data_IF_424346063537
#
_entry.id   IF_424346063537
#
_cell.length_a   1.000
_cell.length_b   1.000
_cell.length_c   1.000
_cell.angle_alpha   90.00
_cell.angle_beta   90.00
_cell.angle_gamma   90.00
#
_symmetry.space_group_name_H-M   'P 1'
#
loop_
_entity.id
_entity.type
_entity.pdbx_description
1 polymer ?
#
# COMPACT_ATOMS: atom_id res chain seq x y z
N UNK A 1 9.11 -25.56 5.11
CA UNK A 1 8.47 -24.62 5.87
C UNK A 1 7.18 -24.90 4.86
N UNK A 2 6.23 -24.55 5.26
CA UNK A 2 4.95 -23.73 3.79
C UNK A 2 4.58 -22.79 4.75
N UNK A 3 4.67 -21.43 4.07
CA UNK A 3 4.36 -20.11 4.79
C UNK A 3 2.65 -19.91 4.08
N UNK A 4 1.46 -20.05 5.00
CA UNK A 4 0.00 -19.70 4.62
C UNK A 4 -0.10 -18.24 5.36
N UNK A 5 -1.13 -17.82 5.04
CA UNK A 5 -1.58 -16.27 5.63
C UNK A 5 -3.10 -17.24 6.64
N UNK A 6 -3.11 -16.29 8.08
CA UNK A 6 -3.63 -17.00 8.80
C UNK A 6 -5.16 -15.85 9.08
N UNK A 7 -4.76 -14.68 8.68
CA UNK A 7 -5.67 -13.23 8.44
C UNK A 7 -4.66 -12.10 7.64
N UNK A 8 -5.97 -11.39 7.56
CA UNK A 8 -5.92 -9.81 7.04
C UNK A 8 -6.83 -9.08 7.74
N UNK A 9 -5.92 -8.05 8.16
CA UNK A 9 -6.78 -6.56 8.20
C UNK A 9 -6.21 -5.38 7.77
N UNK A 10 -6.99 -4.44 7.78
CA UNK A 10 -6.86 -2.70 6.68
C UNK A 10 -7.71 -2.24 7.49
N UNK A 11 -7.08 -0.67 7.67
CA UNK A 11 -7.60 -0.03 7.78
C UNK A 11 -8.93 1.02 6.73
N UNK A 12 -9.76 1.24 6.90
CA UNK A 12 -10.24 2.32 5.64
C UNK A 12 -9.33 3.31 5.20
N UNK A 13 -9.14 3.54 3.73
CA UNK A 13 -8.22 4.62 3.19
C UNK A 13 -8.77 5.65 3.27
N UNK A 14 -7.95 6.82 4.15
CA UNK A 14 -8.49 8.35 4.41
C UNK A 14 -7.96 9.28 3.45
N UNK A 15 -8.39 9.69 3.07
CA UNK A 15 -7.91 11.08 2.03
C UNK A 15 -6.71 12.00 2.72
N UNK A 16 -6.21 12.37 2.28
CA UNK A 16 -5.05 13.46 2.22
C UNK A 16 -5.82 14.78 2.92
N UNK A 17 -5.21 15.22 4.77
CA UNK A 17 -5.87 16.25 5.10
C UNK A 17 -7.23 16.33 5.80
N UNK A 18 -7.36 14.78 6.13
CA UNK A 18 -9.00 14.75 6.39
C UNK A 18 -9.21 13.40 7.61
N UNK A 19 -10.48 13.00 7.81
CA UNK A 19 -10.64 12.18 9.08
C UNK A 19 -9.59 11.33 9.50
N UNK A 20 -8.23 10.89 9.29
CA UNK A 20 -6.95 10.57 9.73
C UNK A 20 -6.13 11.41 10.10
N UNK A 21 -6.57 12.76 9.72
CA UNK A 21 -5.60 14.01 10.19
C UNK A 21 -4.86 13.84 11.69
N UNK A 22 -5.68 13.30 12.68
CA UNK A 22 -4.88 13.25 14.25
C UNK A 22 -4.04 12.46 14.59
N UNK A 23 -4.11 11.13 13.89
CA UNK A 23 -3.51 10.03 13.96
C UNK A 23 -2.12 9.97 13.26
N UNK A 24 -0.95 8.74 13.70
CA UNK A 24 0.33 8.94 12.69
C UNK A 24 0.14 7.32 12.03
N UNK A 25 0.94 7.38 10.98
CA UNK A 25 1.27 6.17 10.52
C UNK A 25 0.86 4.78 11.26
N UNK A 26 1.58 4.82 12.56
CA UNK A 26 2.04 3.61 13.70
C UNK A 26 1.03 3.63 14.22
N UNK A 27 -0.52 4.50 14.52
CA UNK A 27 -1.54 3.92 15.09
C UNK A 27 -2.41 3.52 14.21
N UNK A 28 -2.51 3.50 12.83
CA UNK A 28 -3.52 3.20 11.78
C UNK A 28 -2.75 1.81 12.05
N UNK A 29 -1.04 1.68 11.85
CA UNK A 29 -0.68 0.26 11.91
C UNK A 29 -1.06 -0.69 13.00
N UNK A 30 -0.85 -0.14 14.21
CA UNK A 30 -1.11 -0.77 15.33
C UNK A 30 -2.94 -1.21 15.18
N UNK A 31 -3.57 -0.51 14.99
CA UNK A 31 -5.12 -0.92 14.48
C UNK A 31 -5.20 -2.36 13.58
N UNK A 32 -4.14 -1.88 12.28
CA UNK A 32 -4.27 -3.03 11.55
C UNK A 32 -3.98 -4.23 12.05
N UNK A 33 -2.37 -4.14 12.73
CA UNK A 33 -1.85 -5.20 13.59
C UNK A 33 -3.02 -6.11 14.78
N UNK A 34 -3.70 -5.18 15.18
CA UNK A 34 -4.43 -5.71 16.60
C UNK A 34 -5.93 -6.64 15.60
N UNK A 35 -6.20 -6.04 14.54
CA UNK A 35 -7.07 -6.67 13.93
C UNK A 35 -7.10 -7.80 12.95
N UNK A 36 -5.73 -7.85 13.01
CA UNK A 36 -5.29 -9.18 12.18
C UNK A 36 -4.70 -10.19 13.72
N UNK A 37 -4.04 -9.74 14.60
CA UNK A 37 -4.13 -11.05 15.42
C UNK A 37 -5.46 -11.50 15.94
N UNK A 38 -6.02 -10.14 16.33
CA UNK A 38 -7.66 -10.93 16.64
C UNK A 38 -8.39 -11.91 15.87
N UNK A 39 -8.53 -11.27 14.30
CA UNK A 39 -8.97 -12.52 13.18
C UNK A 39 -8.01 -14.20 13.40
N UNK A 40 -6.85 -14.06 13.49
CA UNK A 40 -5.66 -15.40 13.48
C UNK A 40 -6.27 -15.74 14.77
N UNK A 41 -6.63 -15.34 15.73
CA UNK A 41 -7.03 -16.10 17.54
C UNK A 41 -5.66 -16.27 17.90
N UNK A 42 -4.39 -15.26 17.55
CA UNK A 42 -2.76 -15.30 17.88
C UNK A 42 -2.84 -14.67 18.70
N UNK A 43 -2.45 -15.03 19.89
CA UNK A 43 -1.75 -14.12 21.41
C UNK A 43 -0.99 -13.41 20.95
N UNK A 44 -0.44 -12.26 21.10
CA UNK A 44 0.30 -10.94 20.68
C UNK A 44 2.18 -11.62 20.88
N UNK A 45 1.94 -12.14 22.14
CA UNK A 45 3.13 -12.44 22.84
C UNK A 45 3.57 -14.20 22.15
N UNK A 46 3.10 -14.65 21.35
CA UNK A 46 3.36 -15.66 20.47
C UNK A 46 3.52 -15.18 18.98
N UNK A 47 3.76 -14.02 18.74
CA UNK A 47 4.63 -13.60 17.50
C UNK A 47 6.20 -13.35 17.23
N UNK A 48 6.31 -13.94 16.61
CA UNK A 48 8.31 -14.15 16.50
C UNK A 48 8.35 -12.88 15.76
N UNK A 49 8.22 -12.23 14.79
CA UNK A 49 8.70 -10.96 14.46
C UNK A 49 7.44 -10.11 13.76
N UNK A 50 8.17 -8.72 14.04
CA UNK A 50 7.03 -7.86 13.05
C UNK A 50 8.00 -7.09 11.59
N UNK A 51 7.66 -7.40 10.46
CA UNK A 51 8.20 -7.28 9.17
C UNK A 51 6.91 -5.85 8.92
N UNK A 52 7.29 -4.78 8.83
CA UNK A 52 6.32 -4.06 8.52
C UNK A 52 6.85 -2.82 7.12
N UNK A 53 6.17 -2.20 6.70
CA UNK A 53 6.59 -1.31 5.35
C UNK A 53 5.93 -0.34 5.64
N UNK A 54 7.07 0.75 5.32
CA UNK A 54 6.67 2.36 5.96
C UNK A 54 7.35 3.25 5.10
N UNK A 55 7.26 4.32 4.17
CA UNK A 55 8.06 4.74 3.25
C UNK A 55 8.32 6.41 3.99
N UNK A 56 6.92 7.30 4.57
CA UNK A 56 7.54 8.76 4.65
C UNK A 56 7.79 8.67 5.97
N UNK A 57 8.96 8.20 6.56
CA UNK A 57 9.78 8.05 7.54
C UNK A 57 10.50 9.00 8.60
N UNK A 58 10.58 10.46 7.72
CA UNK A 58 10.88 11.78 8.32
C UNK A 58 10.30 12.32 9.16
N UNK A 59 10.46 12.72 10.65
CA UNK A 59 10.06 12.69 11.85
C UNK A 59 9.51 11.46 12.55
N UNK A 60 9.23 10.44 12.20
CA UNK A 60 7.98 9.56 12.34
C UNK A 60 8.74 9.17 13.67
N UNK A 61 9.87 9.31 14.22
CA UNK A 61 10.94 8.51 15.30
C UNK A 61 11.66 7.04 15.02
N UNK A 62 12.08 6.68 16.30
CA UNK A 62 12.55 5.09 15.86
C UNK A 62 12.11 4.29 15.46
N UNK A 63 12.28 3.20 14.57
CA UNK A 63 11.77 2.12 13.87
C UNK A 63 10.13 1.93 14.08
N UNK A 64 9.73 2.27 12.93
CA UNK A 64 8.26 2.59 13.22
C UNK A 64 7.27 1.48 13.22
N UNK A 65 7.82 0.62 12.30
CA UNK A 65 7.16 -0.69 12.85
C UNK A 65 7.13 -1.23 14.31
N UNK A 66 8.19 -1.03 14.97
CA UNK A 66 8.16 -1.09 16.44
C UNK A 66 7.11 -0.11 17.27
N UNK A 67 7.32 0.44 16.92
CA UNK A 67 5.99 1.88 17.01
C UNK A 67 4.53 1.12 17.05
N UNK A 68 4.11 0.49 15.68
CA UNK A 68 2.85 0.33 15.33
C UNK A 68 2.75 -1.09 15.99
N UNK A 69 3.80 -2.52 16.30
CA UNK A 69 3.25 -3.43 16.89
C UNK A 69 3.63 -3.18 18.63
N UNK A 70 4.03 -2.53 19.22
CA UNK A 70 3.29 -1.93 20.64
C UNK A 70 1.82 -1.32 20.33
N UNK A 71 1.71 0.02 19.70
CA UNK A 71 -0.21 0.33 19.55
C UNK A 71 -0.53 -1.03 19.05
N UNK A 72 -0.56 -2.37 17.88
CA UNK A 72 -1.39 -3.00 18.11
C UNK A 72 -1.59 -4.50 19.35
N UNK A 73 -0.33 -3.76 20.55
CA UNK A 73 -0.86 -4.85 21.71
C UNK A 73 0.40 -6.20 21.89
N UNK A 74 1.89 -5.85 20.64
CA UNK A 74 2.44 -6.80 20.37
C UNK A 74 3.49 -6.59 21.90
N UNK A 75 4.34 -7.44 22.47
CA UNK A 75 4.86 -6.42 23.55
C UNK A 75 6.04 -6.26 23.18
N UNK A 76 7.29 -5.62 23.72
CA UNK A 76 8.40 -4.82 23.70
C UNK A 76 9.51 -6.13 23.61
N UNK A 77 9.07 -7.23 23.92
CA UNK A 77 10.35 -8.37 23.21
C UNK A 77 10.12 -8.94 22.34
N UNK A 78 9.57 -8.84 21.58
CA UNK A 78 9.00 -9.57 19.89
C UNK A 78 9.68 -8.26 19.06
N UNK A 79 10.80 -8.94 18.22
CA UNK A 79 11.63 -8.12 17.46
C UNK A 79 10.80 -7.62 16.10
N UNK A 80 11.33 -5.95 15.91
CA UNK A 80 10.32 -5.63 14.50
C UNK A 80 11.40 -4.75 13.26
N UNK A 81 11.09 -5.12 12.35
CA UNK A 81 12.12 -4.36 11.49
C UNK A 81 11.27 -3.71 10.41
N UNK A 82 11.58 -2.26 10.14
CA UNK A 82 11.09 -0.97 9.18
C UNK A 82 11.58 -1.69 7.90
N UNK A 83 10.89 -1.59 6.90
CA UNK A 83 11.54 -1.47 5.64
C UNK A 83 10.91 -0.55 4.48
N UNK A 84 11.35 -0.25 3.45
CA UNK A 84 11.29 0.81 2.73
C UNK A 84 11.68 0.81 1.27
N UNK A 85 10.64 -0.09 0.47
CA UNK A 85 10.62 -0.64 -0.90
C UNK A 85 9.33 0.59 -1.69
N UNK A 86 9.61 1.67 -1.11
CA UNK A 86 8.38 2.50 -1.44
C UNK A 86 7.39 1.74 -2.27
N UNK A 87 6.48 1.50 -3.25
CA UNK A 87 4.56 1.41 -2.75
C UNK A 87 4.91 -0.17 -2.73
N UNK A 88 6.05 -0.61 -2.86
CA UNK A 88 6.05 -2.15 -2.64
C UNK A 88 6.38 -2.84 -1.37
N UNK A 89 6.29 -1.81 -0.18
CA UNK A 89 7.31 -2.10 0.95
C UNK A 89 5.98 -2.84 1.71
N UNK A 90 4.94 -2.57 1.66
CA UNK A 90 4.30 -4.04 2.27
C UNK A 90 4.14 -5.27 1.61
N UNK A 91 4.47 -5.35 0.48
CA UNK A 91 4.34 -6.95 -0.25
C UNK A 91 5.53 -6.97 -0.08
N UNK A 92 6.76 -6.35 0.01
CA UNK A 92 7.90 -6.45 0.31
C UNK A 92 8.20 -7.55 1.99
N UNK A 93 7.47 -6.80 2.78
CA UNK A 93 7.13 -7.36 4.10
C UNK A 93 6.98 -8.85 3.99
N UNK A 94 5.42 -8.89 3.30
CA UNK A 94 5.00 -10.27 2.93
C UNK A 94 6.08 -11.27 2.76
N UNK A 95 6.75 -10.93 0.92
CA UNK A 95 7.63 -11.61 0.47
C UNK A 95 9.01 -12.27 1.88
N UNK A 96 9.28 -11.34 2.48
CA UNK A 96 10.91 -11.33 3.81
C UNK A 96 10.04 -12.67 4.93
N UNK A 97 8.64 -11.87 4.93
CA UNK A 97 8.40 -12.90 6.08
C UNK A 97 7.90 -14.39 5.87
N UNK A 98 7.62 -14.47 4.72
CA UNK A 98 7.36 -15.89 3.65
C UNK A 98 9.07 -16.43 3.60
N UNK A 99 9.47 -15.74 3.61
CA UNK A 99 11.32 -16.46 3.37
C UNK A 99 11.55 -16.55 4.62
N UNK A 100 11.43 -16.36 5.74
CA UNK A 100 11.97 -16.70 6.92
C UNK A 100 11.18 -17.67 7.82
N UNK A 101 10.07 -17.95 7.46
CA UNK A 101 9.20 -18.73 7.61
C UNK A 101 9.40 -20.38 6.71
N UNK A 102 10.07 -20.14 5.88
CA UNK A 102 10.57 -21.10 4.46
C UNK A 102 11.95 -21.79 5.23
N UNK A 103 12.80 -20.87 6.04
CA UNK A 103 14.40 -21.13 6.42
C UNK A 103 13.85 -21.47 7.78
N UNK A 104 12.88 -21.57 8.30
CA UNK A 104 12.52 -22.15 9.95
C UNK A 104 13.27 -21.29 10.62
N UNK A 105 13.48 -19.67 10.76
CA UNK A 105 13.64 -18.64 11.45
C UNK A 105 12.28 -18.28 12.42
N UNK A 106 11.46 -18.17 11.71
CA UNK A 106 9.99 -17.70 12.14
C UNK A 106 9.07 -18.68 11.66
N UNK A 107 7.82 -18.62 13.11
CA UNK A 107 6.75 -19.19 12.94
C UNK A 107 5.53 -18.98 12.85
N UNK A 108 5.58 -17.41 13.82
CA UNK A 108 4.63 -16.77 13.32
C UNK A 108 4.65 -15.42 13.25
N UNK A 109 4.50 -14.49 11.72
CA UNK A 109 5.15 -13.40 11.64
C UNK A 109 3.76 -12.59 11.37
N UNK A 110 4.06 -11.22 11.92
CA UNK A 110 3.08 -10.51 11.73
C UNK A 110 4.00 -9.18 10.65
N UNK A 111 3.11 -9.19 9.16
CA UNK A 111 3.54 -8.74 8.18
C UNK A 111 2.56 -7.91 7.37
N UNK A 112 3.05 -6.69 6.47
CA UNK A 112 2.01 -5.58 6.54
C UNK A 112 2.93 -4.32 5.89
N UNK A 113 1.88 -3.01 5.88
CA UNK A 113 2.57 -1.82 5.44
C UNK A 113 1.61 -0.54 6.24
N UNK A 114 2.36 0.66 6.08
CA UNK A 114 1.27 1.77 7.02
C UNK A 114 1.52 3.06 6.27
N UNK A 115 0.79 3.70 5.64
CA UNK A 115 1.21 4.92 5.79
C UNK A 115 0.50 6.79 6.34
N UNK A 116 0.89 7.47 5.99
CA UNK A 116 0.33 8.86 6.66
C UNK A 116 0.86 9.78 6.24
N UNK A 117 0.31 10.06 4.42
CA UNK A 117 1.13 10.98 3.81
C UNK A 117 0.87 12.26 4.04
N UNK A 118 -0.54 12.61 4.87
CA UNK A 118 -0.61 13.47 5.42
C UNK A 118 -0.28 13.85 6.83
N UNK A 119 0.89 13.16 7.66
CA UNK A 119 1.61 13.46 8.21
C UNK A 119 3.21 13.97 8.15
N UNK A 120 3.52 13.69 6.53
CA UNK A 120 4.70 14.12 6.08
C UNK A 120 5.00 15.04 6.14
N UNK A 121 6.29 15.91 6.76
CA UNK A 121 6.90 17.03 7.33
C UNK A 121 7.59 17.71 6.13
N UNK A 122 7.60 19.16 6.22
CA UNK A 122 8.46 19.51 5.55
C UNK A 122 9.94 19.54 6.00
N UNK A 123 11.06 19.51 5.17
CA UNK A 123 12.52 19.75 5.72
C UNK A 123 13.34 20.77 4.83
N UNK A 124 14.13 21.20 5.38
CA UNK A 124 15.14 21.92 5.80
C UNK A 124 16.55 21.21 5.46
N UNK A 125 16.99 20.55 4.62
CA UNK A 125 18.67 19.63 4.71
C UNK A 125 19.73 20.33 4.86
N UNK A 126 19.75 21.50 4.62
CA UNK A 126 21.36 22.14 4.96
C UNK A 126 21.30 23.20 6.21
N UNK A 127 19.68 23.03 7.15
CA UNK A 127 20.05 23.88 8.53
C UNK A 127 20.38 23.51 9.39
N UNK A 128 21.16 22.23 9.60
CA UNK A 128 22.37 21.50 10.47
C UNK A 128 23.15 22.31 10.05
N UNK A 129 24.19 22.32 8.93
CA UNK A 129 25.29 22.78 8.62
C UNK A 129 25.21 24.41 8.61
N UNK A 130 23.80 25.14 8.77
CA UNK A 130 23.68 26.57 8.55
C UNK A 130 23.71 27.42 7.14
N UNK A 131 23.02 28.06 6.62
CA UNK A 131 22.82 28.64 5.33
C UNK A 131 23.85 29.32 5.00
N UNK A 132 24.49 30.40 6.18
CA UNK A 132 25.67 31.07 6.16
C UNK A 132 24.61 32.84 6.06
N UNK A 133 24.26 32.37 4.37
CA UNK A 133 23.75 33.56 3.46
C UNK A 133 22.90 33.81 2.50
N UNK A 134 22.14 33.54 2.28
CA UNK A 134 20.61 34.09 1.02
C UNK A 134 19.57 33.45 1.35
N UNK A 135 18.63 32.89 0.23
CA UNK A 135 17.33 32.20 0.66
C UNK A 135 17.80 30.67 0.45
N UNK A 136 17.08 30.18 1.31
CA UNK A 136 16.82 28.68 1.36
C UNK A 136 15.11 28.10 1.08
N UNK A 137 15.46 26.85 0.17
CA UNK A 137 14.36 26.19 0.01
C UNK A 137 13.68 25.37 1.37
N UNK A 138 12.41 25.02 1.54
CA UNK A 138 11.98 24.39 2.37
C UNK A 138 11.55 23.09 1.16
N UNK A 139 11.46 21.86 1.54
CA UNK A 139 11.31 20.58 0.54
C UNK A 139 10.07 19.79 1.48
N UNK A 140 9.36 19.84 0.55
CA UNK A 140 7.98 18.67 1.23
C UNK A 140 8.62 17.17 0.79
N UNK A 141 8.30 16.66 1.96
CA UNK A 141 9.01 15.34 2.13
C UNK A 141 8.18 13.78 1.72
N UNK A 142 6.78 14.46 1.39
CA UNK A 142 6.03 13.79 0.78
C UNK A 142 6.92 13.01 -0.70
N UNK A 143 6.82 14.63 -1.27
CA UNK A 143 6.94 14.90 -2.10
C UNK A 143 8.73 14.17 -3.12
N UNK A 144 9.84 14.19 -2.07
CA UNK A 144 10.94 14.11 -2.32
C UNK A 144 11.49 12.60 -1.58
N UNK A 145 10.86 11.99 -0.72
CA UNK A 145 10.93 10.47 -0.70
C UNK A 145 9.99 9.56 -1.51
N UNK A 146 8.80 10.12 -1.63
CA UNK A 146 7.53 9.37 -1.92
C UNK A 146 7.10 9.27 -3.91
N UNK A 147 7.42 10.56 -4.11
CA UNK A 147 6.79 10.97 -5.09
C UNK A 147 7.45 11.34 -6.41
N UNK A 148 8.57 11.65 -6.09
CA UNK A 148 9.71 12.18 -7.01
C UNK A 148 10.89 11.57 -7.40
N UNK A 149 10.91 10.74 -8.65
CA UNK A 149 12.41 10.28 -9.26
C UNK A 149 14.07 10.84 -9.10
N UNK A 150 14.40 9.98 -8.13
CA UNK A 150 15.84 10.44 -7.85
C UNK A 150 16.40 10.11 -9.22
N UNK A 151 16.65 9.65 -10.25
CA UNK A 151 17.55 9.77 -11.40
C UNK A 151 16.88 10.42 -12.28
N UNK A 152 15.66 10.51 -12.66
CA UNK A 152 14.90 11.32 -13.98
C UNK A 152 14.95 13.06 -13.43
N UNK A 153 14.51 13.16 -12.12
CA UNK A 153 14.44 14.30 -11.71
C UNK A 153 13.23 15.01 -11.66
N UNK A 154 11.82 13.99 -11.81
CA UNK A 154 10.85 14.89 -12.27
C UNK A 154 9.59 13.47 -11.49
N UNK A 155 8.53 14.40 -11.15
CA UNK A 155 7.41 13.80 -10.54
C UNK A 155 7.03 12.05 -10.73
N UNK A 156 6.88 11.63 -10.39
CA UNK A 156 6.28 9.79 -11.32
C UNK A 156 4.82 10.11 -11.82
N UNK A 157 4.14 10.86 -11.62
CA UNK A 157 3.05 11.30 -12.91
C UNK A 157 3.58 12.08 -14.41
N UNK A 158 4.63 12.82 -14.09
CA UNK A 158 5.40 13.61 -15.49
C UNK A 158 6.31 12.29 -15.88
N UNK A 159 6.50 11.43 -15.33
CA UNK A 159 7.29 10.31 -16.49
C UNK A 159 6.20 9.45 -16.56
N UNK A 160 5.04 9.37 -16.02
CA UNK A 160 3.99 8.33 -16.23
C UNK A 160 3.03 8.36 -17.44
N UNK A 161 3.33 10.48 -17.40
CA UNK A 161 2.04 10.93 -18.61
C UNK A 161 3.27 10.82 -19.99
N UNK A 162 4.71 10.81 -19.59
CA UNK A 162 5.49 10.54 -20.97
C UNK A 162 5.28 8.98 -21.68
N UNK A 163 5.55 8.23 -20.61
CA UNK A 163 5.06 6.75 -21.04
C UNK A 163 3.69 6.28 -21.60
N UNK A 164 2.87 7.42 -21.27
CA UNK A 164 1.45 6.82 -21.85
C UNK A 164 1.59 7.17 -23.44
N UNK A 165 2.31 8.62 -23.51
CA UNK A 165 2.36 9.02 -24.93
C UNK A 165 2.99 7.84 -26.03
N UNK A 166 3.93 7.05 -25.59
CA UNK A 166 4.88 6.51 -25.97
C UNK A 166 4.04 5.16 -25.89
N UNK A 167 3.46 4.53 -25.25
CA UNK A 167 2.84 3.64 -25.52
C UNK A 167 0.77 3.50 -26.27
N UNK A 168 0.77 4.99 -26.59
CA UNK A 168 -0.35 5.42 -26.98
C UNK A 168 -1.65 5.17 -26.43
N UNK A 169 -1.69 5.09 -25.08
CA UNK A 169 -2.61 5.19 -24.10
C UNK A 169 -3.61 6.41 -23.89
N UNK A 170 -4.58 6.18 -24.39
CA UNK A 170 -5.40 7.49 -24.68
C UNK A 170 -6.09 7.69 -23.08
N UNK A 171 -6.24 8.87 -23.29
CA UNK A 171 -7.47 9.30 -21.98
C UNK A 171 -8.39 9.18 -21.75
N UNK A 172 -9.17 8.74 -22.51
CA UNK A 172 -10.59 8.28 -22.74
C UNK A 172 -10.47 7.07 -22.03
N UNK A 173 -9.31 5.68 -22.23
CA UNK A 173 -9.19 4.68 -21.55
C UNK A 173 -9.20 5.10 -20.44
N UNK A 174 -7.82 5.63 -20.18
CA UNK A 174 -7.58 5.73 -18.32
C UNK A 174 -9.05 5.95 -17.66
N UNK A 175 -9.97 7.11 -18.27
CA UNK A 175 -10.83 7.43 -17.30
C UNK A 175 -12.07 6.58 -17.97
N UNK A 176 -12.14 5.98 -18.68
CA UNK A 176 -13.51 4.52 -18.29
C UNK A 176 -12.56 3.38 -16.84
N UNK A 177 -11.35 3.14 -17.53
CA UNK A 177 -10.79 2.19 -15.94
C UNK A 177 -11.24 3.33 -14.46
N UNK A 178 -10.75 4.38 -14.50
CA UNK A 178 -11.29 4.78 -13.20
C UNK A 178 -12.57 4.78 -12.50
N UNK A 179 -13.23 5.20 -13.95
CA UNK A 179 -14.76 5.10 -13.78
C UNK A 179 -15.40 3.75 -13.13
N UNK A 180 -14.86 2.72 -13.99
CA UNK A 180 -15.01 1.44 -13.12
C UNK A 180 -14.47 1.00 -12.20
N UNK A 181 -13.31 1.36 -11.68
CA UNK A 181 -12.61 1.44 -10.26
C UNK A 181 -13.48 2.04 -9.44
N UNK A 182 -14.52 3.06 -9.18
CA UNK A 182 -14.98 3.49 -8.89
C UNK A 182 -16.48 2.64 -8.42
N UNK A 183 -16.93 2.20 -9.50
CA UNK A 183 -18.65 1.67 -9.73
C UNK A 183 -17.86 0.08 -8.78
N UNK A 184 -16.93 -0.28 -9.00
CA UNK A 184 -16.37 -1.69 -8.40
C UNK A 184 -15.90 -1.33 -6.99
N UNK A 185 -15.36 -0.69 -6.80
CA UNK A 185 -15.59 -0.37 -4.99
C UNK A 185 -16.23 -0.21 -4.14
N UNK A 186 -17.44 0.93 -4.82
CA UNK A 186 -18.52 1.50 -4.44
C UNK A 186 -19.80 0.11 -4.02
N UNK A 187 -19.53 -1.05 -5.27
CA UNK A 187 -20.59 -1.71 -5.35
C UNK A 187 -19.72 -3.02 -4.65
N UNK A 188 -18.40 -3.10 -4.40
CA UNK A 188 -17.63 -3.79 -2.54
C UNK A 188 -18.26 -3.38 -1.20
N UNK A 189 -17.94 -2.24 -1.47
CA UNK A 189 -18.56 -1.27 -0.11
C UNK A 189 -20.17 -1.75 0.53
N UNK A 190 -20.81 -1.35 -0.48
CA UNK A 190 -22.65 -1.39 -0.69
C UNK A 190 -23.17 -2.71 -0.23
N UNK A 191 -22.64 -4.03 -0.88
CA UNK A 191 -22.33 -5.22 -0.30
C UNK A 191 -21.49 -5.56 0.13
N UNK A 192 -21.37 -4.94 1.52
CA UNK A 192 -20.61 -5.13 2.65
C UNK A 192 -19.06 -6.35 2.72
N UNK A 193 -18.59 -6.33 1.04
CA UNK A 193 -17.14 -7.00 0.96
C UNK A 193 -16.67 -6.46 1.74
N UNK A 194 -16.38 -5.45 1.98
CA UNK A 194 -15.07 -4.41 2.13
C UNK A 194 -15.26 -5.00 3.97
N UNK A 195 -16.03 -4.82 4.43
CA UNK A 195 -16.42 -5.14 5.95
C UNK A 195 -15.70 -6.27 6.21
N UNK A 196 -15.31 -7.23 5.59
CA UNK A 196 -14.85 -8.33 6.08
C UNK A 196 -13.50 -8.05 6.40
N UNK A 197 -12.96 -7.47 5.54
CA UNK A 197 -11.36 -7.09 5.81
C UNK A 197 -11.19 -5.49 6.44
N UNK A 198 -11.85 -4.96 6.40
CA UNK A 198 -11.62 -3.59 7.20
C UNK A 198 -11.75 -4.30 8.75
N UNK A 199 -10.93 -2.90 9.27
CA UNK A 199 -11.24 -2.91 11.30
C UNK A 199 -11.48 -1.17 11.20
N UNK A 200 -12.46 -1.04 11.53
CA UNK A 200 -12.98 0.11 12.43
C UNK A 200 -11.68 1.15 13.12
N UNK A 201 -11.43 2.16 12.39
CA UNK A 201 -10.76 3.22 13.19
C UNK A 201 -11.24 4.11 13.93
N UNK A 202 -10.88 4.39 15.29
CA UNK A 202 -11.66 5.42 16.61
C UNK A 202 -10.88 6.65 16.06
N UNK A 203 -10.99 7.74 15.68
CA UNK A 203 -10.68 9.02 15.52
C UNK A 203 -10.92 10.02 16.96
N UNK A 204 -10.16 10.39 17.41
CA UNK A 204 -10.18 11.04 18.60
C UNK A 204 -10.89 12.78 18.31
N UNK A 205 -11.62 12.82 19.24
CA UNK A 205 -12.34 14.14 19.03
C UNK A 205 -12.31 15.34 20.18
N UNK A 206 -12.21 16.80 20.06
CA UNK A 206 -12.35 17.12 20.76
C UNK A 206 -13.89 17.85 21.69
N UNK A 207 -13.64 17.26 23.05
CA UNK A 207 -14.43 17.04 24.27
C UNK A 207 -16.11 16.43 23.72
N UNK A 208 -15.66 15.23 22.92
CA UNK A 208 -16.75 14.55 21.86
C UNK A 208 -16.41 13.26 21.95
N UNK A 209 -17.31 11.98 21.84
CA UNK A 209 -17.19 11.02 21.31
C UNK A 209 -16.13 10.74 20.05
N UNK A 210 -15.42 9.43 19.95
CA UNK A 210 -14.46 9.65 18.77
C UNK A 210 -15.48 8.97 18.12
N UNK A 211 -15.26 9.67 16.60
CA UNK A 211 -15.69 9.23 15.54
C UNK A 211 -15.30 7.83 14.67
N UNK A 212 -15.82 7.38 14.54
CA UNK A 212 -15.80 5.59 13.96
C UNK A 212 -15.85 5.59 12.32
N UNK A 213 -14.61 5.11 11.75
CA UNK A 213 -14.48 5.47 10.49
C UNK A 213 -14.23 4.10 10.07
N UNK A 214 -15.40 3.43 9.23
CA UNK A 214 -15.50 1.88 8.83
C UNK A 214 -15.64 1.78 7.14
N UNK A 215 -15.71 2.86 6.56
CA UNK A 215 -15.46 3.00 5.04
C UNK A 215 -14.66 4.02 4.15
N UNK A 216 -14.21 3.83 2.92
CA UNK A 216 -13.18 4.27 2.57
C UNK A 216 -13.29 5.43 2.21
N UNK A 217 -12.56 6.48 2.20
CA UNK A 217 -13.23 7.91 2.40
C UNK A 217 -12.47 8.75 0.78
N UNK A 218 -12.14 7.82 -0.62
CA UNK A 218 -11.63 8.15 -1.55
C UNK A 218 -13.01 7.75 -2.37
N UNK A 219 -13.74 7.70 -2.30
CA UNK A 219 -14.62 6.59 -2.96
C UNK A 219 -15.82 8.16 -3.52
N UNK A 220 -16.22 8.21 -4.59
CA UNK A 220 -16.76 9.64 -5.76
C UNK A 220 -18.21 8.55 -6.05
N UNK A 221 -19.17 8.70 -5.59
CA UNK A 221 -20.07 8.00 -6.36
C UNK A 221 -20.39 8.56 -7.55
N UNK A 222 -21.24 8.20 -8.31
CA UNK A 222 -21.78 8.63 -9.60
C UNK A 222 -20.57 9.12 -10.42
N UNK A 223 -19.43 8.87 -10.82
CA UNK A 223 -18.07 8.69 -11.51
C UNK A 223 -18.33 8.34 -12.68
N UNK A 224 -18.49 9.19 -13.73
CA UNK A 224 -18.35 8.68 -15.03
C UNK A 224 -17.09 8.73 -15.88
N UNK A 225 -17.09 8.31 -17.22
CA UNK A 225 -15.99 8.61 -18.06
C UNK A 225 -16.29 9.85 -18.13
N UNK A 226 -17.27 10.60 -18.27
CA UNK A 226 -17.58 11.99 -18.91
C UNK A 226 -17.43 13.52 -18.00
N UNK A 227 -17.72 12.50 -16.72
CA UNK A 227 -17.05 13.91 -15.48
C UNK A 227 -15.85 13.78 -15.64
N UNK A 228 -15.05 12.56 -15.52
CA UNK A 228 -13.56 12.28 -15.27
C UNK A 228 -13.08 13.01 -17.02
N UNK A 229 -13.19 12.86 -17.82
CA UNK A 229 -13.26 13.76 -19.08
C UNK A 229 -12.94 15.45 -19.10
N UNK A 230 -13.82 16.14 -18.01
CA UNK A 230 -13.82 17.24 -17.76
C UNK A 230 -12.53 17.59 -17.27
N UNK A 231 -11.78 16.92 -16.34
CA UNK A 231 -10.47 17.36 -15.57
C UNK A 231 -9.45 17.49 -16.34
N UNK A 232 -8.57 18.73 -16.15
CA UNK A 232 -7.63 19.23 -16.61
C UNK A 232 -6.54 18.12 -16.17
N UNK A 233 -5.45 18.34 -17.23
CA UNK A 233 -4.08 17.26 -16.85
C UNK A 233 -3.44 17.61 -15.52
N UNK A 234 -2.84 16.49 -14.57
CA UNK A 234 -2.01 16.99 -13.20
C UNK A 234 -0.67 17.36 -13.45
N UNK A 235 0.08 16.71 -14.51
CA UNK A 235 1.42 17.35 -14.42
C UNK A 235 1.54 17.62 -15.76
N UNK A 236 1.67 17.09 -16.74
CA UNK A 236 1.94 17.76 -17.97
C UNK A 236 0.83 18.23 -18.51
N UNK A 237 0.79 19.70 -19.29
CA UNK A 237 -0.59 20.31 -19.81
C UNK A 237 -1.00 19.56 -20.84
N UNK A 238 -0.24 19.03 -21.76
CA UNK A 238 -0.83 18.08 -23.17
C UNK A 238 -0.50 16.01 -22.56
N UNK A 239 -0.91 16.45 -21.29
CA UNK A 239 -0.55 14.62 -20.51
C UNK A 239 -1.92 14.12 -20.62
N UNK A 240 -2.05 13.00 -20.25
CA UNK A 240 -3.11 12.12 -19.93
C UNK A 240 -3.91 11.88 -18.71
N UNK A 241 -2.94 11.65 -17.79
CA UNK A 241 -2.98 12.01 -16.11
C UNK A 241 -3.68 12.92 -15.79
N UNK A 242 -4.59 12.88 -15.00
CA UNK A 242 -5.22 13.43 -13.72
C UNK A 242 -5.69 13.58 -12.52
N UNK A 243 -5.99 14.11 -11.93
CA UNK A 243 -6.88 13.95 -10.34
C UNK A 243 -7.64 12.96 -10.35
N UNK A 244 -8.45 12.65 -11.51
CA UNK A 244 -9.25 11.49 -11.55
C UNK A 244 -8.93 10.02 -11.78
N UNK A 245 -7.92 9.94 -12.63
CA UNK A 245 -7.47 8.67 -13.34
C UNK A 245 -6.24 8.45 -12.77
N UNK A 246 -5.47 8.98 -11.22
CA UNK A 246 -4.32 8.79 -10.76
C UNK A 246 -5.06 8.55 -9.26
N UNK A 247 -4.16 7.30 -8.70
CA UNK A 247 -4.38 7.29 -7.54
C UNK A 247 -4.00 8.49 -6.17
N UNK A 248 -4.76 8.17 -4.92
CA UNK A 248 -5.00 9.34 -4.59
C UNK A 248 -3.75 9.19 -3.00
N UNK A 249 -3.17 10.32 -2.92
CA UNK A 249 -2.88 10.65 -1.60
C UNK A 249 -3.33 10.52 -0.53
N UNK A 250 -3.04 9.19 0.87
CA UNK A 250 -4.35 8.66 1.22
C UNK A 250 -2.93 8.33 2.62
N UNK A 251 -3.98 8.13 3.46
CA UNK A 251 -3.62 7.02 4.90
C UNK A 251 -4.23 6.24 5.27
N UNK A 252 -3.92 5.48 5.53
CA UNK A 252 -4.37 3.97 5.50
C UNK A 252 -3.10 3.04 6.51
N UNK A 253 -3.45 1.77 6.81
CA UNK A 253 -2.53 1.00 7.12
C UNK A 253 -3.28 -0.95 6.57
N UNK A 254 -2.15 -2.10 6.37
CA UNK A 254 -2.89 -3.95 6.20
C UNK A 254 -1.55 -4.45 7.16
N UNK A 255 -2.45 -5.14 7.77
CA UNK A 255 -1.44 -6.38 8.42
C UNK A 255 -1.75 -8.11 8.17
N UNK A 256 -1.60 -8.84 7.88
CA UNK A 256 -1.65 -9.91 7.89
C UNK A 256 -0.59 -10.86 8.67
N UNK A 257 -1.12 -12.02 9.29
CA UNK A 257 -1.01 -12.91 10.18
C UNK A 257 -0.31 -14.25 9.30
N UNK A 258 1.08 -14.44 9.30
CA UNK A 258 1.73 -15.50 7.95
C UNK A 258 2.04 -16.21 9.04
N UNK A 259 2.18 -17.42 9.03
CA UNK A 259 2.41 -19.10 9.90
C UNK A 259 3.20 -19.82 8.89
N UNK A 260 3.91 -20.58 9.31
CA UNK A 260 3.75 -22.05 9.10
C UNK A 260 3.15 -22.43 8.82
N UNK A 261 2.50 -23.46 7.76
CA UNK A 261 1.23 -24.21 8.16
C UNK A 261 0.97 -25.10 9.12
N UNK A 262 2.12 -26.03 9.76
CA UNK A 262 1.60 -27.11 10.86
C UNK A 262 1.55 -26.34 12.10
N UNK A 263 2.32 -25.25 12.12
CA UNK A 263 1.84 -24.33 13.40
C UNK A 263 0.51 -23.89 14.00
N UNK A 264 0.34 -23.32 12.23
CA UNK A 264 -1.18 -22.87 12.30
C UNK A 264 -2.28 -23.68 12.28
N UNK A 265 -1.86 -24.81 12.12
CA UNK A 265 -2.99 -26.24 12.32
C UNK A 265 -3.28 -26.37 13.98
N UNK A 266 -1.60 -26.72 14.16
CA UNK A 266 -1.51 -27.05 15.56
C UNK A 266 -1.86 -25.98 16.70
N UNK A 267 -1.64 -24.77 16.50
CA UNK A 267 -2.64 -23.32 17.22
C UNK A 267 -4.10 -23.55 16.94
N UNK A 268 -4.55 -23.94 15.97
CA UNK A 268 -6.32 -24.16 15.47
C UNK A 268 -6.40 -22.85 14.71
N UNK A 269 -5.52 -22.33 14.52
CA UNK A 269 -5.81 -20.84 13.52
C UNK A 269 -6.29 -21.25 12.33
N UNK A 270 -7.31 -20.25 11.64
CA UNK A 270 -7.66 -20.20 10.32
C UNK A 270 -6.34 -20.14 9.36
N UNK A 271 -7.17 -20.60 8.26
CA UNK A 271 -5.75 -20.94 6.86
C UNK A 271 -6.30 -19.93 5.81
N UNK A 272 -6.03 -18.72 5.64
CA UNK A 272 -6.79 -18.17 4.12
C UNK A 272 -6.63 -18.81 3.13
N UNK A 273 -5.19 -18.80 2.95
CA UNK A 273 -4.41 -18.37 1.66
C UNK A 273 -3.39 -19.16 2.03
N UNK A 274 -2.66 -19.59 1.21
CA UNK A 274 -1.22 -20.32 0.96
C UNK A 274 -0.44 -19.29 0.21
N UNK A 275 1.00 -18.99 0.29
CA UNK A 275 1.94 -18.47 -0.42
C UNK A 275 2.29 -19.23 -1.49
N UNK A 276 2.53 -19.28 -2.53
CA UNK A 276 2.58 -20.16 -3.31
C UNK A 276 4.48 -19.17 -3.63
N UNK A 277 4.20 -18.28 -4.08
CA UNK A 277 5.36 -17.78 -4.70
C UNK A 277 5.71 -16.00 -4.37
N UNK A 278 6.45 -15.62 -4.90
CA UNK A 278 6.67 -13.86 -4.89
C UNK A 278 7.89 -13.63 -6.49
N UNK A 279 7.31 -12.53 -7.16
CA UNK A 279 8.16 -12.30 -7.96
C UNK A 279 8.64 -10.89 -8.06
N UNK A 280 9.70 -10.50 -8.74
CA UNK A 280 10.48 -8.85 -8.44
C UNK A 280 11.73 -8.77 -9.69
N UNK A 281 10.71 -7.61 -10.49
CA UNK A 281 11.73 -7.16 -11.50
C UNK A 281 12.01 -5.65 -11.22
N UNK A 282 13.41 -5.49 -11.92
CA UNK A 282 13.19 -3.81 -12.13
C UNK A 282 13.98 -3.85 -13.54
N UNK A 283 13.38 -2.37 -13.93
CA UNK A 283 13.34 -1.85 -15.36
C UNK A 283 14.71 -1.66 -15.81
N UNK A 284 15.07 -1.26 -16.78
CA UNK A 284 16.35 -0.75 -17.14
C UNK A 284 15.30 0.86 -16.88
N UNK A 285 14.30 1.55 -17.25
CA UNK A 285 14.32 2.68 -16.57
C UNK A 285 13.22 2.89 -15.04
N UNK A 286 12.91 4.14 -15.05
CA UNK A 286 12.01 4.45 -13.88
C UNK A 286 10.81 3.96 -13.90
N UNK A 287 10.25 3.69 -15.11
CA UNK A 287 9.16 3.23 -15.97
C UNK A 287 8.18 2.01 -15.05
N UNK A 288 6.88 2.59 -14.72
CA UNK A 288 5.84 1.63 -13.80
C UNK A 288 5.30 0.62 -14.96
N UNK A 289 4.50 0.86 -16.28
CA UNK A 289 3.64 0.47 -16.69
C UNK A 289 4.07 -1.23 -17.12
N UNK A 290 4.83 -1.64 -17.30
CA UNK A 290 5.56 -3.29 -17.48
C UNK A 290 5.71 -3.74 -16.22
N UNK A 291 6.05 -3.34 -15.17
CA UNK A 291 6.79 -3.69 -14.09
C UNK A 291 5.79 -5.03 -13.47
N UNK A 292 4.30 -4.44 -12.89
CA UNK A 292 3.11 -5.51 -12.21
C UNK A 292 3.73 -6.45 -12.74
N UNK A 293 3.29 -6.53 -14.51
CA UNK A 293 3.11 -7.61 -15.28
C UNK A 293 4.30 -8.80 -15.47
N UNK A 294 5.37 -8.39 -15.63
CA UNK A 294 7.00 -8.58 -15.18
C UNK A 294 7.17 -9.42 -14.54
N UNK A 295 7.07 -8.30 -13.04
CA UNK A 295 6.93 -9.28 -11.64
C UNK A 295 5.60 -10.43 -11.49
N UNK A 296 4.74 -10.65 -11.79
CA UNK A 296 3.49 -11.32 -11.99
C UNK A 296 4.22 -12.92 -12.80
N UNK A 297 4.85 -12.24 -14.05
CA UNK A 297 5.73 -13.64 -14.92
C UNK A 297 6.68 -14.15 -13.68
N UNK A 298 6.94 -13.79 -13.34
CA UNK A 298 8.93 -14.07 -12.69
C UNK A 298 8.34 -14.66 -11.38
N UNK A 299 7.11 -14.68 -10.69
CA UNK A 299 6.20 -15.18 -9.92
C UNK A 299 5.69 -16.41 -10.21
N UNK A 300 4.87 -16.55 -11.94
CA UNK A 300 4.36 -17.74 -11.87
C UNK A 300 5.45 -18.50 -12.29
N UNK A 301 6.68 -18.09 -12.55
CA UNK A 301 7.58 -19.13 -13.25
C UNK A 301 8.13 -19.94 -12.19
N UNK A 302 8.19 -19.40 -10.65
CA UNK A 302 8.21 -20.27 -9.42
C UNK A 302 7.35 -21.51 -8.93
N UNK A 303 6.39 -22.05 -10.03
CA UNK A 303 5.31 -22.16 -9.72
C UNK A 303 4.91 -23.46 -10.89
N UNK A 304 3.60 -23.68 -11.50
CA UNK A 304 3.03 -24.82 -11.80
C UNK A 304 2.29 -24.04 -12.85
N UNK A 305 1.79 -22.78 -12.26
CA UNK A 305 0.89 -22.17 -13.19
C UNK A 305 1.39 -21.26 -14.16
N UNK A 306 0.39 -21.10 -14.79
CA UNK A 306 0.11 -19.74 -15.99
C UNK A 306 -0.95 -18.80 -15.22
N UNK A 307 -1.29 -17.45 -16.23
CA UNK A 307 -1.71 -16.34 -16.30
C UNK A 307 -3.16 -17.14 -16.89
N UNK A 308 -3.42 -17.84 -17.44
CA UNK A 308 -4.78 -18.26 -17.45
C UNK A 308 -5.23 -19.47 -16.36
N UNK A 309 -4.81 -19.39 -15.33
CA UNK A 309 -4.76 -20.40 -14.51
C UNK A 309 -5.55 -19.51 -12.83
N UNK A 310 -5.12 -18.08 -13.33
CA UNK A 310 -5.77 -17.12 -12.37
C UNK A 310 -6.80 -16.59 -12.35
N UNK A 311 -7.83 -17.03 -11.01
CA UNK A 311 -9.12 -16.51 -10.92
C UNK A 311 -9.46 -15.17 -11.19
N UNK A 312 -8.33 -14.60 -10.04
CA UNK A 312 -8.51 -12.82 -9.76
C UNK A 312 -6.81 -11.88 -10.11
N UNK A 313 -6.87 -11.10 -10.36
CA UNK A 313 -5.65 -10.62 -10.19
C UNK A 313 -5.69 -8.80 -9.71
N UNK A 314 -5.02 -8.80 -8.74
CA UNK A 314 -5.07 -7.45 -7.90
C UNK A 314 -3.44 -6.37 -8.88
N UNK A 315 -3.72 -5.10 -9.02
CA UNK A 315 -2.71 -5.01 -9.92
C UNK A 315 -2.49 -3.66 -9.15
N UNK A 316 -2.05 -3.19 -8.39
CA UNK A 316 -2.35 -1.71 -7.63
C UNK A 316 -2.35 -0.20 -9.17
N UNK A 317 -3.68 0.50 -9.18
CA UNK A 317 -3.57 1.56 -9.78
C UNK A 317 -2.84 2.15 -9.36
N UNK A 318 -1.85 2.64 -9.67
CA UNK A 318 -1.02 3.45 -9.32
C UNK A 318 -1.56 5.30 -9.98
N UNK A 319 -1.27 4.93 -11.21
CA UNK A 319 -2.35 5.20 -12.63
C UNK A 319 -3.15 4.24 -13.35
N UNK A 320 -4.40 4.57 -13.63
CA UNK A 320 -5.09 4.02 -14.23
C UNK A 320 -4.55 3.66 -15.53
N UNK A 321 -3.59 3.49 -16.07
CA UNK A 321 -2.82 3.89 -17.22
C UNK A 321 -2.04 2.11 -16.93
N UNK A 322 -1.41 2.01 -15.78
CA UNK A 322 -0.40 1.12 -15.68
C UNK A 322 -0.79 0.11 -15.39
N UNK A 323 -2.19 -0.09 -14.78
CA UNK A 323 -2.66 -0.99 -14.34
C UNK A 323 -3.27 -1.95 -15.88
N UNK A 324 -4.04 -0.92 -16.44
CA UNK A 324 -4.59 -1.07 -17.80
C UNK A 324 -3.73 -2.24 -19.00
N UNK A 325 -2.14 -1.05 -18.38
CA UNK A 325 -1.20 -1.98 -19.54
C UNK A 325 -0.81 -3.14 -19.15
N UNK A 326 -0.67 -3.28 -17.94
CA UNK A 326 -0.32 -4.59 -17.09
C UNK A 326 -0.96 -5.63 -17.61
N UNK A 327 -2.07 -5.44 -17.57
CA UNK A 327 -3.38 -6.47 -17.90
C UNK A 327 -3.33 -6.61 -19.28
N UNK A 328 -3.11 -5.78 -19.93
CA UNK A 328 -3.07 -5.65 -21.88
C UNK A 328 -1.93 -6.87 -21.94
N UNK A 329 -0.68 -6.34 -21.47
CA UNK A 329 0.33 -7.33 -21.18
C UNK A 329 0.43 -8.76 -21.28
N UNK A 330 -0.39 -9.11 -20.38
CA UNK A 330 -1.17 -10.31 -20.26
C UNK A 330 -2.16 -10.82 -20.60
N UNK A 331 -3.41 -10.40 -21.33
CA UNK A 331 -4.26 -10.80 -21.93
C UNK A 331 -5.65 -10.58 -20.99
N UNK A 332 -5.41 -10.08 -19.81
CA UNK A 332 -6.46 -10.18 -18.95
C UNK A 332 -7.32 -9.15 -18.90
N UNK A 333 -8.57 -9.03 -18.22
CA UNK A 333 -9.58 -8.16 -18.71
C UNK A 333 -9.96 -7.36 -17.38
#
# INVERSE_FOLDING_TARGET
MNPVICSIARTPIGRFNDVFTPLSAMDLGGVAIRGALERATLAPGEVDEVIFGHVLQAGQGQITSRQAAVNGGIPMTVPAVTINKVCLSGMTAIAEATNHIRLGESTFVVAGGMESMTSAPYLQPEARSGYRMGDATIVDSMMHDGLFCAFDSCMMGESSDLKNGELQITREAQDAWSARSHERAIAATDSGVFAKEIVAVKVPQRRKDPIEVTEDGGLRRGTTQESLGKLRPAFNPDGSITAGNASQISDGAAALVIADRAAAKAAGMPIIAEILSYGQVAGPDATLHERPAEALTVALGKTSLEVGDLDLVEFNEAFASVAMWSAHMLGID
#
